data_IF_295078713953
#
_entry.id   IF_295078713953
#
_cell.length_a   1.000
_cell.length_b   1.000
_cell.length_c   1.000
_cell.angle_alpha   90.00
_cell.angle_beta   90.00
_cell.angle_gamma   90.00
#
_symmetry.space_group_name_H-M   'P 1'
#
loop_
_entity.id
_entity.type
_entity.pdbx_description
1 polymer ?
#
# COMPACT_ATOMS: atom_id res chain seq x y z
N UNK A 1 -0.25 5.11 -36.80
CA UNK A 1 -1.40 4.13 -37.19
C UNK A 1 -1.53 3.10 -35.77
N UNK A 2 -2.95 2.70 -36.54
CA UNK A 2 -3.70 1.59 -35.45
C UNK A 2 -3.45 0.61 -35.10
N UNK A 3 -4.20 -0.28 -33.68
CA UNK A 3 -3.45 -1.35 -33.09
C UNK A 3 -4.03 -2.73 -34.13
N UNK A 4 -4.03 -2.48 -35.08
CA UNK A 4 -4.86 -3.24 -36.35
C UNK A 4 -3.79 -4.43 -36.87
N UNK A 5 -4.05 -5.62 -37.56
CA UNK A 5 -3.00 -6.07 -38.39
C UNK A 5 -3.05 -5.79 -39.47
N UNK A 6 -1.75 -5.94 -39.74
CA UNK A 6 -0.53 -6.02 -39.61
C UNK A 6 0.27 -5.07 -38.75
N UNK A 7 -0.17 -3.97 -38.23
CA UNK A 7 0.26 -2.43 -37.68
C UNK A 7 0.99 -3.41 -35.82
N UNK A 8 0.13 -4.44 -35.81
CA UNK A 8 0.32 -4.83 -33.92
C UNK A 8 1.67 -5.51 -34.15
N UNK A 9 2.71 -5.04 -33.30
CA UNK A 9 3.96 -5.13 -32.87
C UNK A 9 4.50 -5.61 -31.96
N UNK A 10 3.77 -5.37 -31.04
CA UNK A 10 3.78 -5.62 -29.47
C UNK A 10 4.06 -7.44 -29.18
N UNK A 11 4.42 -7.87 -28.76
CA UNK A 11 4.90 -9.52 -28.74
C UNK A 11 4.59 -9.55 -27.87
N UNK A 12 4.99 -9.42 -25.95
CA UNK A 12 4.39 -9.75 -24.95
C UNK A 12 3.41 -8.38 -24.22
N UNK A 13 2.47 -8.26 -24.99
CA UNK A 13 1.96 -7.19 -24.23
C UNK A 13 0.48 -6.64 -25.12
N UNK A 14 -0.39 -5.68 -24.84
CA UNK A 14 -1.37 -5.35 -25.42
C UNK A 14 -1.22 -3.99 -26.31
N UNK A 15 -1.62 -3.57 -27.48
CA UNK A 15 -1.50 -2.72 -28.22
C UNK A 15 -2.40 -1.72 -27.66
N UNK A 16 -1.64 -0.44 -27.58
CA UNK A 16 -2.87 0.78 -27.42
C UNK A 16 -2.93 1.70 -28.56
N UNK A 17 -3.97 2.05 -29.23
CA UNK A 17 -3.95 3.19 -30.20
C UNK A 17 -4.28 4.31 -29.76
N UNK A 18 -3.31 4.87 -29.79
CA UNK A 18 -3.20 6.69 -29.05
C UNK A 18 -4.31 8.11 -30.33
N UNK A 19 -4.65 8.47 -29.95
CA UNK A 19 -5.71 9.35 -30.54
C UNK A 19 -5.96 10.92 -29.66
N UNK A 20 -5.03 12.05 -30.93
CA UNK A 20 -4.73 13.48 -30.70
C UNK A 20 -6.51 13.60 -30.71
N UNK A 21 -6.78 14.73 -29.56
CA UNK A 21 -8.09 14.74 -29.60
C UNK A 21 -7.91 16.40 -29.95
N UNK A 22 -8.91 17.22 -30.90
CA UNK A 22 -8.98 18.56 -31.82
C UNK A 22 -10.32 18.94 -31.21
N UNK A 23 -10.11 20.04 -30.72
CA UNK A 23 -11.48 20.67 -30.31
C UNK A 23 -11.53 21.96 -31.21
N UNK A 24 -12.67 21.89 -31.98
CA UNK A 24 -13.13 23.30 -32.67
C UNK A 24 -13.94 23.76 -32.43
N UNK A 25 -14.05 25.20 -32.08
CA UNK A 25 -15.76 25.92 -31.34
C UNK A 25 -15.69 26.28 -33.42
N UNK A 26 -17.25 25.77 -33.96
CA UNK A 26 -17.81 26.81 -34.70
C UNK A 26 -19.25 26.92 -34.57
N UNK A 27 -19.75 28.31 -34.64
CA UNK A 27 -20.92 28.75 -34.48
C UNK A 27 -21.12 28.35 -32.80
N UNK A 28 -20.63 28.89 -31.93
CA UNK A 28 -21.19 28.11 -30.49
C UNK A 28 -21.30 27.02 -29.93
N UNK A 29 -21.09 26.27 -31.04
CA UNK A 29 -20.43 24.12 -30.52
C UNK A 29 -19.48 24.41 -30.43
N UNK A 30 -18.94 23.26 -29.54
CA UNK A 30 -17.64 22.24 -29.65
C UNK A 30 -17.63 21.63 -30.05
N UNK A 31 -16.78 21.75 -31.21
CA UNK A 31 -16.70 20.28 -32.43
C UNK A 31 -15.44 19.39 -31.33
N UNK A 32 -15.73 18.22 -31.04
CA UNK A 32 -14.25 17.30 -30.79
C UNK A 32 -14.12 16.30 -32.16
N UNK A 33 -12.49 16.03 -32.86
CA UNK A 33 -12.19 15.19 -33.47
C UNK A 33 -11.11 14.49 -32.91
N UNK A 34 -11.19 13.16 -33.54
CA UNK A 34 -10.02 12.39 -32.78
C UNK A 34 -9.14 11.86 -33.93
N UNK A 35 -8.09 12.22 -34.01
CA UNK A 35 -6.90 11.84 -35.24
C UNK A 35 -6.22 10.39 -34.49
N UNK A 36 -5.75 9.61 -35.10
CA UNK A 36 -4.65 8.54 -34.62
C UNK A 36 -3.50 9.06 -34.67
N UNK A 37 -2.99 9.54 -33.97
CA UNK A 37 -1.33 9.61 -33.64
C UNK A 37 -0.36 8.46 -33.87
N UNK A 38 -0.43 7.31 -33.00
CA UNK A 38 0.73 6.50 -32.66
C UNK A 38 -0.06 5.66 -31.86
N UNK A 39 0.79 4.57 -31.54
CA UNK A 39 0.54 3.19 -30.87
C UNK A 39 1.70 3.36 -29.89
N UNK A 40 1.48 2.35 -28.66
CA UNK A 40 2.13 2.02 -27.42
C UNK A 40 1.78 0.48 -27.51
N UNK A 41 2.99 0.25 -26.86
CA UNK A 41 3.00 -1.35 -26.51
C UNK A 41 2.50 -1.12 -25.10
N UNK A 42 1.22 -1.85 -23.99
CA UNK A 42 1.72 -2.23 -22.48
C UNK A 42 2.20 -3.46 -22.71
N UNK A 43 3.08 -3.63 -21.76
CA UNK A 43 4.24 -4.78 -21.88
C UNK A 43 3.19 -5.38 -20.81
N UNK A 44 3.66 -6.91 -20.81
CA UNK A 44 2.86 -8.05 -20.04
C UNK A 44 3.92 -7.92 -18.56
N UNK A 45 3.65 -8.64 -17.83
CA UNK A 45 4.43 -8.86 -16.24
C UNK A 45 5.77 -9.19 -16.59
N UNK A 46 6.93 -9.05 -16.43
CA UNK A 46 8.27 -9.51 -16.94
C UNK A 46 8.94 -8.84 -18.31
N UNK A 47 8.21 -8.35 -18.82
CA UNK A 47 8.28 -7.77 -20.26
C UNK A 47 8.76 -6.21 -20.63
N UNK A 48 9.70 -6.12 -21.05
CA UNK A 48 9.62 -4.33 -21.41
C UNK A 48 10.19 -4.46 -22.85
N UNK A 49 10.47 -2.88 -23.36
CA UNK A 49 11.09 -2.98 -24.59
C UNK A 49 9.85 -1.98 -25.14
N UNK A 50 9.82 -1.15 -26.11
CA UNK A 50 9.04 -0.62 -27.12
C UNK A 50 7.60 -1.37 -27.52
N UNK A 51 8.52 -2.51 -27.82
CA UNK A 51 7.33 -3.58 -28.78
C UNK A 51 7.28 -4.95 -27.56
N UNK A 52 7.94 -4.99 -26.31
CA UNK A 52 7.96 -5.92 -25.31
C UNK A 52 8.69 -6.94 -25.98
N UNK A 53 9.56 -7.06 -26.31
CA UNK A 53 10.29 -8.14 -26.77
C UNK A 53 12.03 -8.39 -25.94
N UNK A 54 11.66 -7.84 -24.78
CA UNK A 54 12.99 -7.64 -24.06
C UNK A 54 12.01 -8.17 -22.37
N UNK A 55 12.88 -9.45 -21.93
CA UNK A 55 12.71 -9.64 -20.46
C UNK A 55 13.00 -8.24 -19.56
N UNK A 56 12.13 -8.31 -18.38
CA UNK A 56 12.59 -7.65 -17.84
C UNK A 56 13.78 -7.80 -16.65
N UNK A 57 14.79 -7.61 -16.85
CA UNK A 57 15.83 -8.05 -15.56
C UNK A 57 15.58 -7.66 -13.97
N UNK A 58 15.21 -8.50 -13.06
CA UNK A 58 14.75 -7.60 -12.00
C UNK A 58 15.69 -7.44 -11.16
N UNK A 59 16.84 -7.91 -12.02
CA UNK A 59 18.57 -8.36 -10.96
C UNK A 59 19.17 -6.69 -11.68
N UNK A 60 18.78 -6.04 -12.69
CA UNK A 60 19.74 -4.85 -12.92
C UNK A 60 19.80 -3.78 -12.30
N UNK A 61 19.14 -3.35 -11.36
CA UNK A 61 19.02 -2.63 -10.21
C UNK A 61 18.60 -2.50 -8.84
N UNK A 62 19.41 -4.60 -8.38
CA UNK A 62 18.65 -5.03 -7.20
C UNK A 62 19.49 -3.78 -5.90
N UNK A 63 18.82 -4.14 -4.72
CA UNK A 63 19.44 -3.30 -3.35
C UNK A 63 20.21 -4.93 -2.32
N UNK A 64 20.53 -5.78 -3.04
CA UNK A 64 21.55 -6.61 -2.44
C UNK A 64 22.87 -5.65 -2.22
N UNK A 65 23.05 -6.16 -0.56
CA UNK A 65 24.14 -5.48 -0.32
C UNK A 65 25.21 -6.23 0.05
N UNK A 66 26.29 -5.69 0.55
CA UNK A 66 27.56 -6.35 1.34
C UNK A 66 27.94 -7.70 0.14
N UNK A 67 27.90 -8.04 -1.10
CA UNK A 67 28.50 -8.46 -1.65
C UNK A 67 27.44 -10.01 -2.21
N UNK A 68 26.09 -9.22 -1.62
CA UNK A 68 24.71 -10.51 -2.23
C UNK A 68 24.80 -10.56 -3.15
N UNK A 69 24.40 -11.89 -3.85
CA UNK A 69 24.08 -12.55 -5.01
C UNK A 69 22.38 -12.38 -5.35
N UNK A 70 22.09 -11.07 -6.45
CA UNK A 70 20.60 -11.00 -6.92
C UNK A 70 19.98 -12.16 -7.26
N UNK A 71 19.28 -13.03 -7.02
CA UNK A 71 18.22 -14.13 -7.71
C UNK A 71 17.10 -13.52 -8.22
N UNK A 72 17.10 -13.90 -9.61
CA UNK A 72 15.60 -13.62 -10.14
C UNK A 72 14.57 -14.29 -9.90
N UNK A 73 13.24 -14.06 -9.40
CA UNK A 73 12.16 -14.82 -8.66
C UNK A 73 10.96 -14.39 -9.80
N UNK A 74 11.12 -14.83 -10.84
CA UNK A 74 9.78 -14.09 -12.10
C UNK A 74 9.79 -12.71 -11.99
N UNK A 75 8.73 -12.41 -11.06
CA UNK A 75 8.36 -10.83 -11.13
C UNK A 75 9.62 -10.38 -9.90
N UNK A 76 10.23 -10.91 -9.49
CA UNK A 76 10.67 -9.75 -8.29
C UNK A 76 12.18 -10.77 -8.00
N UNK A 77 12.90 -10.05 -7.17
CA UNK A 77 14.23 -10.72 -7.14
C UNK A 77 14.18 -11.12 -5.38
N UNK A 78 15.41 -11.95 -5.30
CA UNK A 78 15.55 -12.29 -3.46
C UNK A 78 17.14 -11.49 -3.69
N UNK A 79 17.59 -11.72 -2.37
CA UNK A 79 19.08 -10.81 -2.15
C UNK A 79 19.75 -12.64 -1.11
N UNK A 80 20.15 -13.59 -2.38
CA UNK A 80 20.98 -14.66 -1.56
C UNK A 80 22.38 -13.78 -0.59
N UNK A 81 21.94 -14.20 0.65
CA UNK A 81 23.03 -13.02 1.58
C UNK A 81 24.32 -14.38 1.58
N UNK A 82 25.45 -13.77 2.03
CA UNK A 82 26.96 -14.37 2.34
C UNK A 82 26.94 -14.43 3.71
N UNK A 83 28.28 -15.24 4.05
CA UNK A 83 27.90 -15.48 5.09
C UNK A 83 28.48 -14.26 6.14
N UNK A 84 27.46 -14.66 7.35
CA UNK A 84 28.18 -13.24 8.41
C UNK A 84 26.88 -11.62 7.90
N UNK A 85 26.46 -12.30 6.93
CA UNK A 85 25.27 -11.03 6.83
C UNK A 85 23.43 -11.48 6.94
N UNK A 86 22.38 -10.91 7.08
CA UNK A 86 21.18 -11.07 6.97
C UNK A 86 20.51 -9.94 6.56
N UNK A 87 19.35 -9.73 6.76
CA UNK A 87 18.23 -8.82 6.46
C UNK A 87 17.90 -9.00 4.88
N UNK A 88 16.49 -8.44 4.48
CA UNK A 88 15.91 -8.60 2.66
C UNK A 88 17.32 -8.35 1.53
N UNK A 89 18.03 -7.45 2.13
CA UNK A 89 19.17 -6.50 1.05
C UNK A 89 20.38 -7.36 1.57
N UNK A 90 19.92 -8.08 2.46
CA UNK A 90 21.66 -8.32 3.18
C UNK A 90 22.70 -7.39 4.07
N UNK A 91 21.40 -6.38 4.35
CA UNK A 91 22.16 -4.91 4.79
C UNK A 91 22.82 -5.07 6.12
N UNK A 92 22.67 -6.11 7.18
CA UNK A 92 22.90 -6.47 8.48
C UNK A 92 23.79 -7.31 8.48
N UNK A 93 25.21 -7.30 9.12
CA UNK A 93 25.82 -7.88 9.94
C UNK A 93 25.26 -9.13 10.62
N UNK A 94 25.13 -10.05 10.50
CA UNK A 94 25.32 -11.30 11.66
C UNK A 94 25.85 -11.23 13.02
N UNK A 95 25.78 -10.59 13.86
CA UNK A 95 26.63 -10.59 15.13
C UNK A 95 26.62 -11.65 15.77
N UNK A 96 28.07 -12.80 15.57
CA UNK A 96 27.99 -13.82 16.38
C UNK A 96 28.22 -13.84 17.92
N UNK A 97 28.03 -12.58 18.52
CA UNK A 97 28.03 -11.91 19.98
C UNK A 97 26.62 -11.82 20.49
N UNK A 98 25.67 -12.58 19.45
CA UNK A 98 24.25 -12.42 19.87
C UNK A 98 23.47 -13.29 19.90
N UNK A 99 24.32 -14.86 19.26
CA UNK A 99 23.63 -16.33 19.40
C UNK A 99 23.83 -16.76 20.57
N UNK A 100 24.63 -15.80 21.94
CA UNK A 100 24.01 -16.37 23.12
C UNK A 100 23.25 -15.31 23.38
N UNK A 101 22.43 -14.46 22.97
CA UNK A 101 21.30 -13.84 23.12
C UNK A 101 19.91 -14.46 22.78
N UNK A 102 20.23 -15.70 21.97
CA UNK A 102 19.41 -16.88 21.59
C UNK A 102 18.66 -17.97 22.76
N UNK A 103 18.95 -17.30 24.04
CA UNK A 103 18.61 -17.87 25.22
C UNK A 103 17.68 -16.64 26.03
N UNK A 104 17.36 -15.49 25.70
CA UNK A 104 15.96 -14.67 25.97
C UNK A 104 15.00 -15.70 25.51
N UNK A 105 14.38 -16.97 26.04
CA UNK A 105 13.13 -17.46 25.65
C UNK A 105 11.97 -16.16 24.84
N UNK A 106 11.27 -16.51 23.94
CA UNK A 106 10.41 -15.58 23.33
C UNK A 106 9.72 -15.01 23.89
N UNK A 107 9.85 -13.97 25.01
CA UNK A 107 8.90 -13.78 26.02
C UNK A 107 8.01 -12.86 25.59
N UNK A 108 6.79 -13.45 25.14
CA UNK A 108 5.31 -12.83 24.45
C UNK A 108 4.61 -11.32 24.94
N UNK A 109 5.12 -11.40 26.28
CA UNK A 109 5.10 -10.01 26.96
C UNK A 109 5.39 -9.22 26.42
N UNK A 110 7.08 -8.91 26.27
CA UNK A 110 8.13 -7.90 25.88
C UNK A 110 7.69 -7.59 24.78
N UNK A 111 7.19 -9.05 23.52
CA UNK A 111 7.10 -8.35 22.22
C UNK A 111 5.78 -6.88 21.48
N UNK A 112 4.67 -7.65 23.15
CA UNK A 112 3.37 -6.77 22.93
C UNK A 112 3.81 -5.23 23.25
N UNK A 113 4.53 -5.42 24.10
CA UNK A 113 5.38 -3.53 24.69
C UNK A 113 6.15 -3.16 23.69
N UNK A 114 6.82 -3.71 23.29
CA UNK A 114 7.47 -3.08 21.96
C UNK A 114 6.77 -2.77 20.98
N UNK A 115 5.42 -3.56 20.16
CA UNK A 115 4.53 -3.82 19.39
C UNK A 115 3.83 -2.48 19.38
N UNK A 116 3.59 -2.31 20.95
CA UNK A 116 2.60 -0.98 21.27
C UNK A 116 3.13 0.33 21.09
N UNK A 117 4.46 0.36 21.75
CA UNK A 117 5.63 1.36 21.54
C UNK A 117 5.80 1.86 20.21
N UNK A 118 6.07 0.73 19.20
CA UNK A 118 6.50 1.26 18.13
C UNK A 118 4.85 1.78 17.23
N UNK A 119 3.85 1.31 17.48
CA UNK A 119 2.71 1.91 17.14
C UNK A 119 2.35 2.90 17.85
N UNK A 120 2.45 3.57 18.68
CA UNK A 120 2.77 5.40 19.43
C UNK A 120 1.42 4.93 20.61
N UNK A 121 0.84 3.95 20.74
CA UNK A 121 -0.04 3.54 21.56
C UNK A 121 -0.07 4.14 23.49
N UNK A 122 1.14 4.37 23.44
CA UNK A 122 1.29 4.91 25.08
C UNK A 122 0.80 5.73 25.69
N UNK A 123 -0.32 6.22 25.45
CA UNK A 123 -1.31 7.11 25.73
C UNK A 123 -2.23 7.21 26.19
N UNK A 124 -3.02 7.65 27.24
CA UNK A 124 -4.83 7.66 27.65
C UNK A 124 -5.30 8.21 26.90
N UNK A 125 -5.75 6.90 25.53
CA UNK A 125 -7.35 7.23 25.18
C UNK A 125 -7.42 8.40 24.57
N UNK A 126 -6.83 9.43 24.49
CA UNK A 126 -7.25 11.11 24.40
C UNK A 126 -6.35 11.86 23.95
N UNK A 127 -6.39 12.55 22.51
CA UNK A 127 -6.63 13.88 22.36
C UNK A 127 -8.42 13.77 22.56
N UNK A 128 -9.40 13.86 22.84
CA UNK A 128 -10.86 14.40 22.73
C UNK A 128 -11.70 13.64 22.46
N UNK A 129 -11.48 12.57 23.05
CA UNK A 129 -12.66 11.44 23.07
C UNK A 129 -12.58 10.67 21.83
N UNK A 130 -11.70 10.72 20.92
CA UNK A 130 -11.45 10.16 19.86
C UNK A 130 -10.12 8.89 20.00
N UNK A 131 -10.68 7.55 19.87
CA UNK A 131 -9.48 6.38 19.76
C UNK A 131 -8.76 6.33 19.03
N UNK A 132 -7.95 5.31 18.81
CA UNK A 132 -6.97 4.62 17.43
C UNK A 132 -7.98 2.90 17.53
N UNK A 133 -8.44 2.90 16.41
CA UNK A 133 -8.21 1.73 15.47
C UNK A 133 -7.46 0.92 15.54
N UNK A 134 -6.02 1.25 15.23
CA UNK A 134 -4.65 0.55 14.33
C UNK A 134 -4.25 -0.21 16.16
N UNK A 135 -4.51 0.95 17.50
CA UNK A 135 -4.01 0.45 19.23
C UNK A 135 -4.98 -0.67 19.74
N UNK A 136 -6.25 -0.44 19.30
CA UNK A 136 -7.06 -1.65 19.42
C UNK A 136 -7.11 -2.52 18.97
N UNK A 137 -7.29 -2.98 17.46
CA UNK A 137 -6.67 -3.82 16.69
C UNK A 137 -5.34 -4.96 17.35
N UNK A 138 -4.38 -3.91 17.71
CA UNK A 138 -3.37 -4.22 17.90
C UNK A 138 -2.95 -5.03 19.40
N UNK A 139 -4.05 -4.69 20.18
CA UNK A 139 -4.38 -5.35 21.35
C UNK A 139 -3.44 -4.22 22.88
N UNK A 140 -3.30 -3.29 22.22
CA UNK A 140 -2.78 -2.05 22.64
C UNK A 140 -3.06 -1.80 24.45
N UNK A 141 -4.96 -2.17 24.55
CA UNK A 141 -5.61 -1.20 25.35
C UNK A 141 -5.85 -2.14 26.49
N UNK A 142 -5.67 -1.62 27.97
CA UNK A 142 -5.76 -2.44 28.81
C UNK A 142 -7.97 -2.14 28.91
N UNK A 143 -8.31 -3.14 29.90
CA UNK A 143 -9.87 -3.04 30.03
C UNK A 143 -10.10 -1.36 30.45
N UNK A 144 -9.68 -0.83 31.00
CA UNK A 144 -10.48 0.76 31.21
C UNK A 144 -10.41 1.45 29.85
N UNK A 145 -9.20 1.23 29.55
CA UNK A 145 -9.22 1.59 27.75
C UNK A 145 -10.35 1.16 26.78
N UNK A 146 -9.96 0.29 27.13
CA UNK A 146 -11.23 -0.44 26.00
C UNK A 146 -12.86 -0.12 26.54
N UNK A 147 -12.96 0.03 27.45
CA UNK A 147 -14.43 0.45 28.05
C UNK A 147 -14.66 2.26 27.72
N UNK A 148 -13.31 2.66 27.93
CA UNK A 148 -13.78 4.14 26.90
C UNK A 148 -13.80 4.22 25.45
N UNK A 149 -13.82 3.52 24.98
CA UNK A 149 -13.67 3.33 23.78
C UNK A 149 -14.59 2.16 23.20
N UNK A 150 -15.50 2.33 23.93
CA UNK A 150 -16.41 1.17 23.45
C UNK A 150 -17.13 1.59 22.12
N UNK A 151 -17.75 2.79 22.01
CA UNK A 151 -18.23 3.25 20.58
C UNK A 151 -17.59 3.06 19.51
N UNK A 152 -16.41 3.40 19.74
CA UNK A 152 -15.44 3.60 18.45
C UNK A 152 -15.09 1.53 18.27
N UNK A 153 -15.19 0.41 19.21
CA UNK A 153 -14.82 -0.71 18.77
C UNK A 153 -16.48 -1.23 18.58
N UNK A 154 -17.58 -0.21 18.73
CA UNK A 154 -18.88 -0.67 17.70
C UNK A 154 -18.50 -0.16 16.34
N UNK A 155 -17.90 0.70 16.16
CA UNK A 155 -17.56 1.42 14.94
C UNK A 155 -17.11 0.22 14.46
N UNK A 156 -16.12 -0.20 14.71
CA UNK A 156 -14.72 -0.97 13.70
C UNK A 156 -15.78 -2.28 14.20
N UNK A 157 -16.44 -3.42 14.53
CA UNK A 157 -17.18 -4.47 14.46
C UNK A 157 -18.17 -4.19 13.23
N UNK A 158 -18.86 -3.28 13.02
CA UNK A 158 -20.27 -2.08 12.19
C UNK A 158 -19.47 -2.33 10.62
N UNK A 159 -18.44 -2.25 11.15
CA UNK A 159 -17.42 -1.94 9.29
C UNK A 159 -17.07 -2.97 8.84
N UNK A 160 -16.96 -3.92 9.19
CA UNK A 160 -15.79 -4.88 9.31
C UNK A 160 -14.68 -5.03 8.40
N UNK A 161 -14.16 -3.93 8.33
CA UNK A 161 -13.10 -3.51 6.94
C UNK A 161 -12.00 -4.20 6.94
N UNK A 162 -12.31 -5.20 6.30
CA UNK A 162 -11.09 -5.43 5.53
C UNK A 162 -10.00 -5.00 4.94
N UNK A 163 -9.71 -3.83 5.72
CA UNK A 163 -8.66 -2.70 5.40
C UNK A 163 -7.16 -3.37 5.41
N UNK A 164 -6.30 -3.99 3.96
CA UNK A 164 -5.26 -4.67 3.89
C UNK A 164 -4.59 -3.82 5.43
N UNK A 165 -3.41 -4.59 5.58
CA UNK A 165 -2.33 -4.71 6.84
C UNK A 165 -1.77 -2.99 6.46
N UNK A 166 -1.90 -1.73 7.01
CA UNK A 166 -1.64 -0.33 7.23
C UNK A 166 -3.11 0.40 6.33
N UNK A 167 -4.19 0.44 6.08
CA UNK A 167 -4.93 1.07 5.59
C UNK A 167 -5.59 1.48 7.05
N UNK A 168 -5.92 2.64 6.73
CA UNK A 168 -6.68 4.05 8.21
C UNK A 168 -8.01 3.24 8.40
N UNK A 169 -8.15 3.11 9.20
CA UNK A 169 -9.74 2.47 10.03
C UNK A 169 -10.90 3.71 9.79
N UNK A 170 -11.88 3.58 9.98
CA UNK A 170 -13.25 4.66 10.16
C UNK A 170 -12.66 5.28 11.89
N UNK A 171 -12.04 5.06 12.79
CA UNK A 171 -11.39 5.42 13.63
C UNK A 171 -10.41 6.43 13.73
N UNK A 172 -9.34 6.45 12.56
CA UNK A 172 -8.39 7.17 11.78
C UNK A 172 -9.04 8.23 10.82
N UNK A 173 -10.04 8.23 10.37
CA UNK A 173 -10.68 8.82 9.43
C UNK A 173 -11.81 10.14 9.72
N UNK A 174 -12.23 9.52 10.90
CA UNK A 174 -13.38 10.58 11.91
C UNK A 174 -12.73 12.06 11.40
N UNK A 175 -13.35 12.93 10.78
CA UNK A 175 -13.32 14.29 11.06
C UNK A 175 -12.01 14.66 10.16
N UNK A 176 -11.15 13.80 9.02
CA UNK A 176 -10.36 14.37 8.75
C UNK A 176 -10.74 15.14 7.29
N UNK A 177 -11.86 15.63 7.30
CA UNK A 177 -12.22 16.70 5.54
C UNK A 177 -12.44 15.96 4.63
N UNK A 178 -11.96 14.45 4.79
CA UNK A 178 -12.71 13.85 3.42
C UNK A 178 -13.91 12.59 3.81
N UNK A 179 -14.54 12.84 2.80
CA UNK A 179 -16.41 11.86 2.99
C UNK A 179 -15.74 10.20 2.79
N UNK A 180 -15.88 9.75 3.73
CA UNK A 180 -15.41 8.17 3.51
C UNK A 180 -17.13 7.34 3.87
N UNK A 181 -17.85 7.04 2.99
CA UNK A 181 -18.44 6.58 2.37
C UNK A 181 -19.37 5.59 3.38
N UNK A 182 -18.14 4.58 3.67
CA UNK A 182 -18.14 3.36 4.32
C UNK A 182 -18.36 4.15 5.64
N UNK A 183 -17.45 4.70 6.59
CA UNK A 183 -17.83 5.61 7.78
C UNK A 183 -18.77 6.18 8.05
N UNK A 184 -20.02 5.98 7.07
CA UNK A 184 -20.80 7.42 7.31
C UNK A 184 -22.34 6.31 7.53
N UNK A 185 -21.49 5.87 8.71
CA UNK A 185 -22.98 5.01 9.37
C UNK A 185 -23.20 5.64 10.93
N UNK A 186 -24.49 5.18 11.56
CA UNK A 186 -24.37 6.20 12.66
C UNK A 186 -23.82 5.23 14.06
N UNK A 187 -23.10 4.16 13.78
CA UNK A 187 -22.23 3.62 14.79
C UNK A 187 -21.22 4.01 14.49
N UNK A 188 -20.73 4.63 13.58
CA UNK A 188 -19.25 5.18 13.25
C UNK A 188 -19.52 6.91 13.24
N UNK A 189 -20.66 7.71 13.82
CA UNK A 189 -20.65 8.56 14.04
C UNK A 189 -20.72 9.88 12.41
N UNK A 190 -21.52 8.75 11.52
CA UNK A 190 -21.47 9.96 10.38
C UNK A 190 -20.09 10.16 9.69
N UNK A 191 -19.16 9.51 10.36
CA UNK A 191 -17.21 10.27 9.33
C UNK A 191 -17.37 11.64 9.66
N UNK A 192 -17.62 11.78 11.07
CA UNK A 192 -17.64 13.03 11.63
C UNK A 192 -18.61 13.85 11.26
N UNK A 193 -19.31 14.13 10.06
CA UNK A 193 -20.31 14.85 9.16
C UNK A 193 -19.24 15.23 8.29
N UNK A 194 -18.17 14.50 7.97
CA UNK A 194 -16.91 14.72 6.37
C UNK A 194 -17.80 14.98 5.29
N UNK A 195 -18.88 13.51 5.17
CA UNK A 195 -19.99 13.79 3.68
C UNK A 195 -20.76 14.39 3.97
N UNK A 196 -21.09 15.70 4.67
CA UNK A 196 -22.22 16.59 4.87
C UNK A 196 -22.31 17.76 4.64
N UNK A 197 -20.94 18.29 4.00
CA UNK A 197 -20.39 19.42 3.44
C UNK A 197 -20.31 19.32 2.12
N UNK A 198 -21.88 20.01 1.25
CA UNK A 198 -21.52 20.16 0.12
C UNK A 198 -20.48 21.60 -0.14
N UNK A 199 -20.03 21.27 -0.79
CA UNK A 199 -18.62 21.82 -1.51
C UNK A 199 -18.17 21.76 -2.48
#
# INVERSE_FOLDING_TARGET
MPCDPPHNQCQHGTCETLYEVFETRVQNQTKTASLISSFRCICDPGWTGVVCNHPIDVCLRHRCQNGAQCVAKGEHYECRCPEGYEGVFCEEPINQALSNQSTKKRDTQNDLEEHCLLLGCTGTAETNGTCSGRCIQAGCFNQEQLDACKAWIDCLEATKTEFSVGQPTCVERYRDGVCDHACSISSCFYDGFDCTSDG
#
